data_IF_527850286150
#
_entry.id   IF_527850286150
#
_cell.length_a   1.000
_cell.length_b   1.000
_cell.length_c   1.000
_cell.angle_alpha   90.00
_cell.angle_beta   90.00
_cell.angle_gamma   90.00
#
_symmetry.space_group_name_H-M   'P 1'
#
loop_
_entity.id
_entity.type
_entity.pdbx_description
1 polymer ?
#
# COMPACT_ATOMS: atom_id res chain seq x y z
N UNK A 1 -28.46 8.14 18.28
CA UNK A 1 -26.88 8.78 19.18
C UNK A 1 -26.77 10.13 18.45
N UNK A 2 -26.71 11.18 18.57
CA UNK A 2 -26.00 12.48 18.25
C UNK A 2 -24.67 12.25 17.69
N UNK A 3 -23.78 12.59 17.01
CA UNK A 3 -22.59 12.96 16.74
C UNK A 3 -22.03 12.99 17.64
N UNK A 4 -22.21 14.08 18.41
CA UNK A 4 -20.96 14.33 19.74
C UNK A 4 -20.90 12.77 20.35
N UNK A 5 -22.68 12.23 20.96
CA UNK A 5 -22.34 11.07 21.66
C UNK A 5 -21.59 9.96 21.17
N UNK A 6 -21.51 9.90 19.72
CA UNK A 6 -21.28 9.03 18.97
C UNK A 6 -19.41 8.96 18.98
N UNK A 7 -18.69 10.13 18.90
CA UNK A 7 -17.39 10.40 19.31
C UNK A 7 -17.20 10.48 20.84
N UNK A 8 -18.00 10.70 21.74
CA UNK A 8 -17.61 10.38 22.82
C UNK A 8 -17.69 8.60 23.57
N UNK A 9 -18.47 8.10 23.05
CA UNK A 9 -18.64 6.54 23.10
C UNK A 9 -17.76 5.75 22.69
N UNK A 10 -17.51 6.23 21.50
CA UNK A 10 -15.90 5.38 21.00
C UNK A 10 -14.51 5.52 21.49
N UNK A 11 -14.80 6.94 21.63
CA UNK A 11 -13.19 7.30 22.46
C UNK A 11 -13.21 6.66 23.60
N UNK A 12 -14.74 6.24 24.28
CA UNK A 12 -14.58 5.84 26.04
C UNK A 12 -14.66 4.46 25.82
N UNK A 13 -15.00 3.61 24.80
CA UNK A 13 -14.72 2.62 24.66
C UNK A 13 -14.29 1.57 23.94
N UNK A 14 -13.16 2.16 22.82
CA UNK A 14 -12.46 1.84 22.16
C UNK A 14 -11.00 2.41 21.90
N UNK A 15 -10.15 1.22 21.52
CA UNK A 15 -8.37 1.98 21.54
C UNK A 15 -8.53 2.34 20.05
N UNK A 16 -7.78 3.63 20.06
CA UNK A 16 -7.27 4.07 18.52
C UNK A 16 -5.57 3.72 18.37
N UNK A 17 -5.55 3.13 17.17
CA UNK A 17 -3.57 2.83 16.53
C UNK A 17 -3.52 3.86 15.93
N UNK A 18 -2.24 4.11 16.33
CA UNK A 18 -1.31 5.27 15.39
C UNK A 18 -1.28 6.58 16.17
N UNK A 19 -2.37 6.74 17.45
CA UNK A 19 -1.97 8.07 18.21
C UNK A 19 -2.68 7.74 19.54
N UNK A 20 -1.88 8.97 20.56
CA UNK A 20 -2.07 9.26 21.47
C UNK A 20 -3.70 9.03 21.75
N UNK A 21 -4.00 8.65 22.85
CA UNK A 21 -5.48 8.24 23.10
C UNK A 21 -6.13 9.87 22.80
N UNK A 22 -5.31 10.79 23.91
CA UNK A 22 -6.29 12.21 24.27
C UNK A 22 -6.20 12.90 22.90
N UNK A 23 -5.11 12.94 22.13
CA UNK A 23 -5.01 13.35 20.65
C UNK A 23 -6.50 13.33 19.66
N UNK A 24 -6.63 12.06 19.90
CA UNK A 24 -7.91 11.22 19.05
C UNK A 24 -9.30 12.41 18.88
N UNK A 25 -8.80 12.56 17.48
CA UNK A 25 -10.34 13.61 17.49
C UNK A 25 -11.09 13.29 15.72
N UNK A 26 -11.97 11.60 15.58
CA UNK A 26 -12.38 10.87 14.67
C UNK A 26 -13.57 11.39 14.14
N UNK A 27 -13.93 11.72 12.70
CA UNK A 27 -14.47 11.92 12.35
C UNK A 27 -15.94 10.97 12.61
N UNK A 28 -17.30 11.40 12.99
CA UNK A 28 -18.07 10.44 12.98
C UNK A 28 -19.25 10.07 11.76
N UNK A 29 -18.24 9.47 11.11
CA UNK A 29 -18.54 9.11 9.32
C UNK A 29 -19.71 8.40 9.63
N UNK A 30 -20.81 9.08 8.97
CA UNK A 30 -22.29 8.33 8.56
C UNK A 30 -22.32 7.25 7.62
N UNK A 31 -21.78 7.62 6.24
CA UNK A 31 -22.01 7.00 5.17
C UNK A 31 -20.88 7.31 4.06
N UNK A 32 -21.25 6.69 3.11
CA UNK A 32 -20.12 6.65 1.89
C UNK A 32 -20.98 6.41 0.30
N UNK A 33 -20.59 7.13 -0.53
CA UNK A 33 -20.89 6.61 -1.80
C UNK A 33 -20.07 7.22 -2.85
N UNK A 34 -19.56 6.43 -4.00
CA UNK A 34 -18.95 6.50 -4.85
C UNK A 34 -17.08 7.21 -4.20
N UNK A 35 -16.68 8.62 -4.50
CA UNK A 35 -15.22 8.75 -4.11
C UNK A 35 -15.59 9.79 -2.79
N UNK A 36 -17.19 9.88 -2.34
CA UNK A 36 -17.86 11.11 -1.29
C UNK A 36 -17.77 10.20 0.08
N UNK A 37 -17.60 10.55 0.96
CA UNK A 37 -18.52 10.18 2.05
C UNK A 37 -18.64 11.51 3.10
N UNK A 38 -19.72 10.91 4.26
CA UNK A 38 -20.51 12.10 4.69
C UNK A 38 -20.26 12.19 6.39
N UNK A 39 -19.85 12.78 7.10
CA UNK A 39 -19.97 12.68 8.46
C UNK A 39 -21.54 13.08 8.75
N UNK A 40 -21.68 12.62 10.43
CA UNK A 40 -22.82 12.44 11.30
C UNK A 40 -23.64 14.01 11.02
N UNK A 41 -22.56 15.32 11.34
CA UNK A 41 -23.16 16.10 10.75
C UNK A 41 -23.76 16.89 9.59
N UNK A 42 -23.73 15.53 8.60
CA UNK A 42 -24.27 16.00 6.99
C UNK A 42 -22.87 16.80 6.34
N UNK A 43 -22.01 16.73 6.64
CA UNK A 43 -20.67 17.45 5.80
C UNK A 43 -20.26 16.42 5.13
N UNK A 44 -19.80 16.68 3.81
CA UNK A 44 -19.28 16.20 2.65
C UNK A 44 -17.87 16.13 2.34
N UNK A 45 -17.08 15.03 2.26
CA UNK A 45 -16.23 15.01 2.53
C UNK A 45 -15.37 14.34 0.76
N UNK A 46 -14.55 14.70 -0.34
CA UNK A 46 -13.97 13.84 -0.88
C UNK A 46 -13.19 12.83 -0.37
N UNK A 47 -12.60 12.07 -0.88
CA UNK A 47 -12.10 11.10 -0.32
C UNK A 47 -10.54 11.04 -1.19
N UNK A 48 -9.33 11.93 -0.54
CA UNK A 48 -8.60 11.65 -1.31
C UNK A 48 -7.45 10.45 -1.22
N UNK A 49 -7.83 9.78 0.09
CA UNK A 49 -7.07 8.69 0.49
C UNK A 49 -7.66 7.30 0.23
N UNK A 50 -8.38 7.01 0.05
CA UNK A 50 -9.50 5.66 0.15
C UNK A 50 -9.37 5.10 1.17
N UNK A 51 -9.58 6.25 2.44
CA UNK A 51 -9.80 5.88 3.80
C UNK A 51 -8.19 5.36 4.26
N UNK A 52 -7.74 4.53 3.57
CA UNK A 52 -6.54 3.91 4.34
C UNK A 52 -5.96 3.12 3.29
N UNK A 53 -6.25 3.70 1.99
CA UNK A 53 -5.34 3.60 0.45
C UNK A 53 -6.32 1.55 0.44
N UNK A 54 -7.54 2.00 0.00
CA UNK A 54 -8.39 0.29 0.19
C UNK A 54 -9.78 0.87 -0.66
N UNK A 55 -9.99 1.76 -0.62
CA UNK A 55 -11.47 1.61 -1.45
C UNK A 55 -11.36 2.39 -2.62
N UNK A 56 -10.75 1.06 -3.63
CA UNK A 56 -10.39 1.56 -4.62
C UNK A 56 -11.66 1.56 -5.68
N UNK A 57 -12.51 0.57 -5.66
CA UNK A 57 -13.90 0.70 -6.48
C UNK A 57 -14.73 2.01 -5.77
N UNK A 58 -14.89 2.26 -4.85
CA UNK A 58 -15.01 3.71 -4.12
C UNK A 58 -16.39 2.94 -3.18
N UNK A 59 -16.70 3.86 -2.31
CA UNK A 59 -17.70 3.66 -1.15
C UNK A 59 -19.49 3.43 -1.94
N UNK A 60 -19.66 2.22 -1.19
CA UNK A 60 -21.20 1.64 -1.44
C UNK A 60 -21.72 1.34 -3.02
N UNK A 61 -20.74 0.47 -3.93
CA UNK A 61 -20.97 -0.20 -4.93
C UNK A 61 -22.26 -1.09 -4.51
N UNK A 62 -23.61 -1.05 -5.36
CA UNK A 62 -24.00 -1.89 -4.69
C UNK A 62 -24.37 -3.90 -4.93
N UNK A 63 -23.56 -4.01 -6.05
CA UNK A 63 -22.88 -4.87 -6.68
C UNK A 63 -22.14 -5.92 -5.81
N UNK A 64 -21.26 -5.14 -5.01
CA UNK A 64 -20.98 -5.82 -4.03
C UNK A 64 -21.55 -5.95 -2.90
N UNK A 65 -22.57 -4.89 -2.38
CA UNK A 65 -23.38 -5.34 -1.31
C UNK A 65 -24.32 -6.30 -1.38
N UNK A 66 -24.84 -6.44 -2.72
CA UNK A 66 -25.57 -7.40 -2.68
C UNK A 66 -24.99 -8.77 -3.08
N UNK A 67 -23.76 -9.05 -3.49
CA UNK A 67 -23.09 -10.39 -3.23
C UNK A 67 -23.06 -10.51 -2.09
N UNK A 68 -22.39 -9.88 -1.10
CA UNK A 68 -22.34 -10.15 0.56
C UNK A 68 -23.52 -10.83 1.01
N UNK A 69 -25.11 -9.75 0.63
CA UNK A 69 -25.79 -10.40 0.93
C UNK A 69 -26.56 -11.33 0.83
N UNK A 70 -26.12 -11.92 -0.69
CA UNK A 70 -26.56 -13.17 -0.69
C UNK A 70 -25.64 -14.27 -0.33
N UNK A 71 -24.71 -14.24 -0.15
CA UNK A 71 -23.67 -15.44 0.33
C UNK A 71 -24.07 -15.27 1.86
N UNK A 72 -24.30 -13.95 2.79
CA UNK A 72 -24.55 -14.55 4.09
C UNK A 72 -26.04 -15.50 4.01
N UNK A 73 -26.98 -15.30 3.19
CA UNK A 73 -28.38 -16.13 3.39
C UNK A 73 -27.69 -17.95 2.66
N UNK A 74 -27.04 -17.70 2.07
CA UNK A 74 -26.28 -19.31 1.56
C UNK A 74 -25.44 -19.94 2.31
N UNK A 75 -24.36 -18.98 2.86
CA UNK A 75 -22.75 -19.84 3.74
C UNK A 75 -22.68 -18.58 4.18
N UNK A 76 -22.38 -18.43 5.55
CA UNK A 76 -21.60 -17.51 6.22
C UNK A 76 -20.13 -18.12 6.43
N UNK A 77 -20.50 -19.26 7.00
CA UNK A 77 -18.82 -19.79 7.55
C UNK A 77 -18.55 -21.04 6.57
N UNK A 78 -17.17 -21.28 6.54
CA UNK A 78 -17.06 -22.83 5.71
C UNK A 78 -15.22 -22.90 6.54
N UNK A 79 -15.53 -23.69 7.52
CA UNK A 79 -13.90 -23.88 8.00
C UNK A 79 -12.62 -24.44 6.71
N UNK A 80 -11.42 -24.07 6.88
CA UNK A 80 -10.30 -23.88 5.82
C UNK A 80 -10.14 -24.79 5.33
N UNK A 81 -10.55 -26.09 5.33
CA UNK A 81 -10.57 -27.54 4.90
C UNK A 81 -11.76 -27.88 4.11
N UNK A 82 -12.49 -26.62 3.56
CA UNK A 82 -13.82 -27.39 2.81
C UNK A 82 -13.52 -26.36 1.24
N UNK A 83 -13.95 -27.31 1.13
CA UNK A 83 -14.49 -27.06 -0.50
C UNK A 83 -15.63 -25.47 -0.28
N UNK A 84 -15.75 -24.59 -1.54
CA UNK A 84 -17.11 -23.87 -1.41
C UNK A 84 -16.82 -23.14 -2.98
N UNK A 85 -18.00 -22.70 -3.67
CA UNK A 85 -18.12 -22.19 -4.94
C UNK A 85 -17.81 -20.90 -5.14
N UNK A 86 -18.12 -20.06 -4.27
CA UNK A 86 -17.20 -18.89 -4.02
C UNK A 86 -15.43 -18.60 -3.80
N UNK A 87 -15.05 -19.82 -2.91
CA UNK A 87 -13.34 -20.16 -3.06
C UNK A 87 -12.93 -20.47 -4.22
N UNK A 88 -13.61 -21.66 -4.91
CA UNK A 88 -13.05 -22.06 -6.48
C UNK A 88 -13.58 -20.36 -7.35
N UNK A 89 -14.17 -19.79 -7.26
CA UNK A 89 -14.50 -18.35 -8.48
C UNK A 89 -13.53 -17.72 -8.16
N UNK A 90 -13.20 -17.28 -6.63
CA UNK A 90 -12.04 -16.09 -6.29
C UNK A 90 -10.84 -16.76 -7.03
N UNK A 91 -10.53 -17.95 -6.48
CA UNK A 91 -9.04 -18.38 -7.44
C UNK A 91 -8.95 -18.78 -8.23
N UNK A 92 -9.93 -18.97 -9.18
CA UNK A 92 -10.18 -18.51 -10.97
C UNK A 92 -9.98 -17.65 -11.17
N UNK A 93 -10.28 -16.40 -10.26
CA UNK A 93 -10.63 -14.93 -11.54
C UNK A 93 -9.20 -14.23 -10.82
N UNK A 94 -8.75 -14.49 -10.05
CA UNK A 94 -7.44 -13.97 -9.28
C UNK A 94 -6.74 -14.68 -10.58
N UNK A 95 -6.62 -16.00 -10.47
CA UNK A 95 -5.54 -16.53 -11.81
C UNK A 95 -5.51 -16.22 -13.05
N UNK A 96 -6.52 -15.53 -13.05
CA UNK A 96 -6.62 -14.55 -14.61
C UNK A 96 -5.73 -13.25 -14.77
N UNK A 97 -5.70 -12.62 -13.79
CA UNK A 97 -4.64 -11.05 -13.52
C UNK A 97 -3.31 -11.41 -12.94
N UNK A 98 -3.04 -12.41 -12.36
CA UNK A 98 -2.15 -12.84 -11.95
C UNK A 98 -0.88 -12.51 -12.68
N UNK A 99 0.19 -12.55 -12.65
CA UNK A 99 1.42 -12.34 -13.13
C UNK A 99 2.00 -13.25 -13.17
N UNK A 100 2.50 -13.73 -15.16
CA UNK A 100 3.16 -15.37 -14.69
C UNK A 100 2.16 -16.56 -14.22
N UNK A 101 2.95 -17.38 -13.79
CA UNK A 101 2.43 -18.51 -12.88
C UNK A 101 2.06 -18.73 -11.48
N UNK A 102 1.89 -17.06 -10.94
CA UNK A 102 1.44 -17.19 -9.85
C UNK A 102 -0.30 -17.39 -9.55
N UNK A 103 -0.52 -18.75 -9.50
CA UNK A 103 -1.71 -19.15 -9.79
C UNK A 103 -2.74 -20.39 -8.62
N UNK A 104 -1.59 -20.00 -7.85
CA UNK A 104 -2.33 -20.64 -6.17
C UNK A 104 -2.60 -19.55 -4.94
N UNK A 105 -3.13 -19.64 -4.41
CA UNK A 105 -3.77 -18.60 -3.47
C UNK A 105 -3.55 -19.40 -1.29
N UNK A 106 -3.67 -18.82 -1.00
CA UNK A 106 -3.68 -18.76 0.39
C UNK A 106 -4.11 -17.59 1.05
N UNK A 107 -5.52 -17.39 1.61
CA UNK A 107 -6.22 -16.61 2.09
C UNK A 107 -5.92 -16.47 3.20
N UNK A 108 -5.84 -15.07 3.83
CA UNK A 108 -5.77 -14.10 5.16
C UNK A 108 -6.96 -13.57 5.56
N UNK A 109 -6.40 -12.83 6.72
CA UNK A 109 -7.85 -11.52 6.76
C UNK A 109 -7.30 -10.16 6.49
N UNK A 110 -6.21 -10.30 6.20
CA UNK A 110 -5.38 -8.75 5.66
C UNK A 110 -3.97 -9.04 5.28
N UNK A 111 -4.05 -7.41 5.07
CA UNK A 111 -2.40 -7.94 4.59
C UNK A 111 -0.68 -8.32 5.38
N UNK A 112 -1.44 -7.82 6.77
CA UNK A 112 -0.16 -8.13 7.81
C UNK A 112 0.02 -9.90 7.99
N UNK A 113 -1.43 -10.48 7.83
CA UNK A 113 -1.11 -12.04 7.95
C UNK A 113 -0.75 -12.52 6.73
N UNK A 114 -1.16 -11.88 5.36
CA UNK A 114 -0.30 -12.45 4.11
C UNK A 114 0.91 -12.38 4.04
N UNK A 115 1.74 -11.16 4.89
CA UNK A 115 3.49 -10.90 4.62
C UNK A 115 3.80 -11.94 5.83
N UNK A 116 3.01 -12.28 7.09
CA UNK A 116 3.37 -13.71 7.92
C UNK A 116 3.27 -14.85 7.51
N UNK A 117 2.53 -15.06 6.36
CA UNK A 117 2.42 -16.69 5.87
C UNK A 117 3.54 -16.44 4.87
N UNK A 118 3.69 -15.41 4.19
CA UNK A 118 4.64 -15.22 3.07
C UNK A 118 5.96 -15.61 3.72
N UNK A 119 6.16 -15.04 4.68
CA UNK A 119 7.81 -15.46 5.36
C UNK A 119 7.96 -16.75 5.81
N UNK A 120 6.60 -17.00 6.47
CA UNK A 120 6.81 -18.95 6.71
C UNK A 120 7.19 -19.43 5.50
N UNK A 121 6.27 -19.41 4.20
CA UNK A 121 6.69 -20.11 3.32
C UNK A 121 7.96 -20.05 2.67
N UNK A 122 8.44 -18.79 2.33
CA UNK A 122 9.87 -18.43 2.24
C UNK A 122 11.00 -19.12 2.70
N UNK A 123 10.58 -19.20 4.55
CA UNK A 123 12.08 -19.77 5.45
C UNK A 123 11.50 -21.20 5.20
N UNK A 124 10.32 -21.64 4.81
CA UNK A 124 10.12 -23.49 4.96
C UNK A 124 10.82 -24.53 3.50
N UNK A 125 10.11 -22.95 2.27
CA UNK A 125 10.56 -23.59 0.85
C UNK A 125 12.27 -23.85 1.05
N UNK A 126 12.75 -22.85 1.32
CA UNK A 126 14.72 -22.11 1.19
C UNK A 126 14.93 -23.03 2.25
N UNK A 127 14.97 -23.57 3.46
CA UNK A 127 15.44 -24.24 4.73
C UNK A 127 16.31 -22.82 5.46
N UNK A 128 16.36 -21.66 4.74
CA UNK A 128 16.66 -20.37 5.18
C UNK A 128 16.04 -19.72 6.20
N UNK A 129 16.62 -18.77 6.97
CA UNK A 129 16.16 -18.09 8.26
C UNK A 129 16.40 -16.79 7.96
N UNK A 130 17.10 -15.94 6.61
CA UNK A 130 17.16 -14.26 6.72
C UNK A 130 15.78 -13.90 5.96
N UNK A 131 15.63 -12.39 6.18
CA UNK A 131 15.13 -12.19 5.12
C UNK A 131 15.49 -10.51 4.98
N UNK A 132 15.87 -9.92 3.98
CA UNK A 132 16.06 -7.83 3.79
C UNK A 132 14.54 -8.08 3.16
N UNK A 133 14.45 -6.57 3.80
CA UNK A 133 13.84 -6.01 3.69
C UNK A 133 14.10 -4.39 3.30
N UNK A 134 13.33 -3.57 3.58
CA UNK A 134 14.01 -1.92 3.11
C UNK A 134 13.60 -1.28 4.92
N UNK A 135 14.54 0.19 4.76
CA UNK A 135 14.24 0.69 5.88
C UNK A 135 13.04 1.67 5.26
N UNK A 136 12.64 2.35 4.36
CA UNK A 136 11.66 2.98 3.82
C UNK A 136 10.48 1.99 3.69
N UNK A 137 9.67 1.59 4.55
CA UNK A 137 8.78 0.28 4.43
C UNK A 137 7.39 0.08 5.42
N UNK A 138 6.41 -0.32 5.06
CA UNK A 138 5.51 -0.94 6.01
C UNK A 138 4.37 -2.20 5.65
N UNK A 139 4.92 -3.09 6.56
CA UNK A 139 4.07 -5.04 5.89
C UNK A 139 3.48 -4.81 6.95
N UNK A 140 3.02 -4.67 7.68
CA UNK A 140 1.49 -4.49 8.85
C UNK A 140 2.71 -4.84 10.39
N UNK A 141 1.38 -5.14 11.63
CA UNK A 141 1.49 -4.66 12.66
C UNK A 141 1.10 -6.05 13.86
N UNK A 142 1.48 -7.11 13.16
CA UNK A 142 1.92 -8.15 13.67
C UNK A 142 3.37 -8.56 13.81
N UNK A 143 3.78 -9.41 14.58
CA UNK A 143 5.43 -9.23 14.81
C UNK A 143 6.49 -9.59 13.66
N UNK A 144 5.95 -10.70 12.85
CA UNK A 144 7.23 -10.64 11.77
C UNK A 144 7.06 -9.29 10.53
N UNK A 145 5.87 -9.20 10.48
CA UNK A 145 5.15 -7.87 9.43
C UNK A 145 5.58 -6.75 10.31
N UNK A 146 5.98 -6.33 11.08
CA UNK A 146 6.64 -5.16 12.16
C UNK A 146 7.23 -5.31 11.72
N UNK A 147 8.62 -6.71 11.85
CA UNK A 147 9.96 -6.37 11.50
C UNK A 147 10.51 -6.38 10.55
N UNK A 148 9.80 -6.84 9.12
CA UNK A 148 9.93 -6.29 7.65
C UNK A 148 10.18 -4.74 7.51
N UNK A 149 9.06 -4.35 8.76
CA UNK A 149 8.43 -2.75 8.59
C UNK A 149 9.66 -1.90 8.90
N UNK A 150 10.50 -1.29 8.20
CA UNK A 150 11.55 -0.49 8.48
C UNK A 150 11.61 0.86 8.77
N UNK A 151 10.66 1.50 8.97
CA UNK A 151 10.34 2.58 9.77
C UNK A 151 10.20 2.28 11.14
N UNK A 152 10.09 3.93 11.61
CA UNK A 152 9.60 3.87 13.29
C UNK A 152 8.98 3.48 14.34
N UNK A 153 7.57 2.84 13.56
CA UNK A 153 6.71 2.17 13.46
C UNK A 153 6.85 0.94 14.66
N UNK A 154 8.13 0.38 13.44
CA UNK A 154 8.50 -0.96 14.23
C UNK A 154 9.24 -0.92 15.99
N UNK A 155 10.36 0.71 16.10
CA UNK A 155 11.15 0.65 17.04
C UNK A 155 10.13 0.42 18.49
N UNK A 156 8.79 0.15 18.80
CA UNK A 156 8.14 0.17 20.20
C UNK A 156 7.88 -1.49 19.88
N UNK A 157 8.46 -2.30 19.00
CA UNK A 157 8.18 -3.55 18.76
C UNK A 157 8.89 -4.35 18.46
N UNK A 158 10.22 -3.74 18.91
CA UNK A 158 12.03 -4.28 18.69
C UNK A 158 11.87 -5.21 20.49
N UNK A 159 13.02 -6.43 20.21
CA UNK A 159 13.43 -7.01 19.34
C UNK A 159 13.13 -7.56 17.49
N UNK A 160 11.74 -8.20 17.77
CA UNK A 160 10.95 -8.31 16.43
C UNK A 160 11.20 -9.91 16.27
N UNK A 161 11.03 -10.80 15.23
CA UNK A 161 11.79 -11.70 14.41
C UNK A 161 12.79 -11.86 14.54
N UNK A 162 13.97 -12.60 14.90
CA UNK A 162 15.63 -12.82 14.41
C UNK A 162 15.48 -13.33 12.47
N UNK A 163 16.48 -12.15 12.41
CA UNK A 163 17.04 -12.89 10.82
C UNK A 163 16.58 -11.59 9.93
N UNK A 164 16.08 -10.70 10.59
CA UNK A 164 15.83 -9.71 9.22
C UNK A 164 16.95 -8.86 9.24
N UNK A 165 17.17 -8.14 7.96
CA UNK A 165 18.34 -7.24 7.61
C UNK A 165 17.40 -5.96 6.69
N UNK A 166 17.61 -4.80 7.37
CA UNK A 166 17.14 -3.58 6.40
C UNK A 166 18.36 -3.10 5.71
N UNK A 167 18.26 -2.72 4.08
CA UNK A 167 18.96 -1.99 3.46
C UNK A 167 18.02 -0.74 3.01
N UNK A 168 18.95 -0.07 2.42
CA UNK A 168 18.26 1.33 2.13
C UNK A 168 17.49 0.90 0.08
N UNK A 169 16.35 2.27 0.30
CA UNK A 169 15.53 2.35 -0.72
C UNK A 169 16.47 3.10 -1.97
N UNK A 170 15.67 2.40 -3.38
CA UNK A 170 16.02 3.37 -4.28
C UNK A 170 15.44 5.03 -4.26
N UNK A 171 15.74 5.40 -3.55
CA UNK A 171 14.54 6.56 -3.28
C UNK A 171 15.80 8.02 -3.85
N UNK A 172 15.23 8.16 -5.14
CA UNK A 172 16.96 9.14 -6.14
C UNK A 172 16.90 10.30 -5.40
N UNK A 173 15.41 11.08 -4.66
CA UNK A 173 15.39 12.08 -4.09
C UNK A 173 16.23 12.76 -3.01
N UNK A 174 16.47 11.10 -2.21
CA UNK A 174 16.76 11.49 -0.60
C UNK A 174 18.28 10.62 -0.56
N UNK A 175 18.58 9.62 -1.77
CA UNK A 175 19.63 8.82 -1.26
C UNK A 175 20.75 9.49 -1.69
N UNK A 176 21.56 9.12 -1.01
CA UNK A 176 23.17 9.46 -0.74
C UNK A 176 23.57 8.97 -1.65
N UNK A 177 23.15 7.94 -2.62
CA UNK A 177 23.87 7.17 -3.40
C UNK A 177 23.33 7.40 -5.38
N UNK A 178 22.67 8.36 -4.98
CA UNK A 178 22.23 9.21 -6.37
C UNK A 178 23.33 10.55 -6.56
N UNK A 179 23.99 10.62 -8.02
CA UNK A 179 24.82 11.69 -8.00
C UNK A 179 23.99 12.33 -9.27
N UNK A 180 23.69 13.89 -8.92
CA UNK A 180 23.59 15.17 -10.02
C UNK A 180 23.83 14.37 -11.37
N UNK A 181 22.81 14.32 -12.48
CA UNK A 181 23.33 13.14 -13.94
C UNK A 181 22.89 12.16 -14.01
N UNK A 182 23.09 11.42 -13.04
CA UNK A 182 22.77 9.64 -12.66
C UNK A 182 21.60 9.74 -13.52
N UNK A 183 21.58 8.47 -14.76
CA UNK A 183 20.53 7.82 -15.17
C UNK A 183 19.66 7.42 -14.47
N UNK A 184 18.33 6.55 -14.82
CA UNK A 184 17.40 5.98 -13.98
C UNK A 184 18.33 4.14 -13.69
N UNK A 185 19.08 4.19 -14.88
CA UNK A 185 20.18 2.73 -15.24
C UNK A 185 21.25 2.80 -14.15
N UNK A 186 21.96 3.97 -14.15
CA UNK A 186 22.88 4.48 -13.24
C UNK A 186 22.81 4.37 -11.54
N UNK A 187 21.67 4.61 -11.40
CA UNK A 187 21.27 4.75 -9.57
C UNK A 187 20.78 3.31 -9.72
N UNK A 188 19.77 2.91 -10.73
CA UNK A 188 19.56 1.69 -10.08
C UNK A 188 20.60 0.67 -9.89
N UNK A 189 21.44 0.44 -10.69
CA UNK A 189 22.91 -0.05 -10.59
C UNK A 189 23.60 -0.02 -9.09
N UNK A 190 23.87 1.38 -8.86
CA UNK A 190 24.36 1.34 -7.39
C UNK A 190 23.59 0.82 -6.58
N UNK A 191 22.58 1.02 -6.67
CA UNK A 191 21.25 0.58 -5.40
C UNK A 191 21.85 -1.07 -5.22
N UNK A 192 21.65 -1.89 -6.64
CA UNK A 192 21.51 -3.23 -6.76
C UNK A 192 23.02 -3.52 -6.41
N UNK A 193 24.28 -2.87 -6.86
CA UNK A 193 25.47 -3.15 -5.96
C UNK A 193 25.52 -3.28 -4.37
N UNK A 194 25.24 -2.44 -4.24
CA UNK A 194 24.90 -2.07 -2.44
C UNK A 194 23.84 -3.54 -1.97
N UNK A 195 23.17 -4.04 -2.43
CA UNK A 195 22.32 -5.40 -2.13
C UNK A 195 23.18 -6.41 -2.25
N UNK A 196 23.69 -6.62 -3.49
CA UNK A 196 25.00 -7.21 -3.32
C UNK A 196 25.94 -7.13 -2.30
N UNK A 197 26.92 -6.52 -2.15
CA UNK A 197 27.36 -6.44 -1.05
C UNK A 197 27.22 -6.58 0.26
N UNK A 198 25.51 -6.23 1.05
CA UNK A 198 25.25 -6.45 1.72
C UNK A 198 25.03 -8.50 1.98
N UNK A 199 24.65 -8.96 0.57
CA UNK A 199 24.46 -10.25 0.46
C UNK A 199 25.46 -11.02 0.74
N UNK A 200 26.62 -10.38 0.29
CA UNK A 200 28.30 -11.00 0.56
C UNK A 200 28.27 -11.34 2.07
N UNK A 201 28.07 -10.10 2.57
CA UNK A 201 28.88 -10.11 3.90
C UNK A 201 27.58 -10.94 4.87
N UNK A 202 26.74 -11.03 3.90
CA UNK A 202 25.36 -11.82 5.08
C UNK A 202 25.07 -13.36 4.84
N UNK A 203 25.98 -13.67 3.90
CA UNK A 203 25.99 -15.15 3.43
C UNK A 203 24.73 -15.69 2.27
N UNK A 204 24.44 -15.27 1.28
CA UNK A 204 23.28 -15.74 0.59
C UNK A 204 22.97 -16.47 0.64
N UNK A 205 23.30 -17.95 1.05
CA UNK A 205 22.99 -19.43 1.52
C UNK A 205 21.76 -19.01 2.54
N UNK A 206 22.15 -18.13 3.44
CA UNK A 206 21.53 -17.84 4.73
C UNK A 206 20.56 -17.32 4.19
N UNK A 207 19.93 -16.38 3.19
CA UNK A 207 18.96 -15.71 2.80
C UNK A 207 17.80 -16.44 2.43
N UNK A 208 16.74 -16.17 3.05
CA UNK A 208 15.40 -17.09 2.06
C UNK A 208 14.77 -16.25 0.89
N UNK A 209 14.66 -14.84 1.25
CA UNK A 209 13.85 -13.76 0.60
C UNK A 209 14.26 -12.51 0.63
N UNK A 210 13.88 -11.89 -0.33
CA UNK A 210 14.16 -9.99 -0.85
C UNK A 210 12.67 -9.83 -0.40
N UNK A 211 12.72 -8.80 0.42
CA UNK A 211 10.68 -8.98 0.44
C UNK A 211 10.71 -6.83 0.86
N UNK A 212 9.87 -6.72 -0.45
CA UNK A 212 9.96 -5.33 -0.89
C UNK A 212 8.14 -4.79 -1.29
N UNK A 213 8.03 -3.59 -0.73
CA UNK A 213 7.14 -2.79 -1.55
C UNK A 213 7.11 -2.54 -2.57
N UNK A 214 6.45 -3.22 -3.95
CA UNK A 214 6.80 -2.87 -5.38
C UNK A 214 6.88 -1.56 -5.50
N UNK A 215 6.09 -0.58 -5.38
CA UNK A 215 5.87 0.71 -4.93
C UNK A 215 6.27 0.69 -3.42
N UNK A 216 6.79 1.35 -3.18
CA UNK A 216 6.05 1.71 -1.56
C UNK A 216 5.32 3.19 -1.44
N UNK A 217 4.60 2.27 -0.47
CA UNK A 217 3.32 2.94 -0.17
C UNK A 217 3.64 4.54 0.71
N UNK A 218 3.01 3.96 1.91
CA UNK A 218 2.80 5.14 3.08
C UNK A 218 4.48 6.02 3.17
N UNK A 219 5.13 5.73 3.01
CA UNK A 219 7.27 6.03 3.12
C UNK A 219 7.10 6.92 2.00
N UNK A 220 6.28 7.33 1.08
CA UNK A 220 6.46 8.50 0.43
C UNK A 220 5.68 7.91 -1.80
N UNK A 221 5.54 7.05 -1.56
CA UNK A 221 5.00 6.34 -2.88
C UNK A 221 6.67 6.24 -3.72
N UNK A 222 7.52 5.56 -3.15
CA UNK A 222 8.93 5.40 -3.88
C UNK A 222 8.66 4.54 -4.97
N UNK A 223 8.45 5.11 -6.03
CA UNK A 223 8.66 4.05 -7.38
C UNK A 223 10.40 4.18 -7.89
N UNK A 224 10.49 2.81 -8.06
CA UNK A 224 11.78 2.52 -8.29
C UNK A 224 12.32 2.73 -9.70
N UNK A 225 13.59 3.30 -10.12
CA UNK A 225 14.06 3.73 -11.02
C UNK A 225 14.17 2.40 -12.08
N UNK A 226 14.16 2.30 -13.43
CA UNK A 226 14.25 1.68 -14.21
C UNK A 226 15.35 0.69 -14.29
N UNK A 227 15.12 -0.71 -14.19
CA UNK A 227 16.01 -1.61 -14.35
C UNK A 227 16.25 -1.73 -12.97
N UNK A 228 15.73 -1.14 -11.99
CA UNK A 228 16.04 -2.00 -10.72
C UNK A 228 15.20 -2.65 -10.58
N UNK A 229 13.98 -3.16 -10.58
CA UNK A 229 13.01 -4.58 -10.08
C UNK A 229 14.01 -5.94 -10.89
N UNK A 230 14.17 -5.06 -12.60
CA UNK A 230 15.05 -6.31 -13.47
C UNK A 230 15.80 -7.08 -12.38
N UNK A 231 16.86 -6.12 -12.44
CA UNK A 231 18.35 -6.46 -11.94
C UNK A 231 18.29 -6.98 -10.25
N UNK A 232 17.29 -6.71 -9.61
CA UNK A 232 16.86 -7.86 -8.04
C UNK A 232 16.42 -8.91 -8.68
N UNK A 233 15.62 -8.54 -9.78
CA UNK A 233 14.98 -10.27 -10.10
C UNK A 233 16.20 -10.92 -10.22
N UNK A 234 17.37 -10.92 -11.03
CA UNK A 234 18.25 -11.21 -11.37
C UNK A 234 19.09 -11.93 -10.02
N UNK A 235 19.45 -10.79 -9.03
CA UNK A 235 20.17 -10.82 -8.12
C UNK A 235 19.21 -12.16 -7.26
N UNK A 236 18.32 -12.22 -7.08
CA UNK A 236 17.06 -12.98 -6.62
C UNK A 236 17.68 -14.49 -7.58
N UNK A 237 17.48 -14.99 -8.26
CA UNK A 237 17.97 -15.81 -9.51
C UNK A 237 19.45 -16.30 -9.56
N UNK A 238 20.36 -15.33 -9.39
CA UNK A 238 22.02 -15.76 -8.73
C UNK A 238 22.07 -16.01 -8.05
N UNK A 239 21.23 -16.27 -7.37
CA UNK A 239 21.62 -16.75 -5.45
C UNK A 239 20.66 -17.74 -4.63
N UNK A 240 19.12 -17.84 -6.02
CA UNK A 240 18.60 -18.69 -5.31
C UNK A 240 17.38 -18.31 -3.93
N UNK A 241 18.00 -16.75 -4.17
CA UNK A 241 16.80 -16.27 -3.30
C UNK A 241 15.36 -16.23 -3.18
N UNK A 242 14.24 -15.93 -3.00
CA UNK A 242 13.07 -15.58 -3.28
C UNK A 242 12.67 -14.23 -3.16
N UNK A 243 11.95 -13.82 -4.25
CA UNK A 243 11.58 -12.13 -4.27
C UNK A 243 9.79 -12.53 -3.94
N UNK A 244 9.87 -11.69 -2.81
CA UNK A 244 8.64 -10.98 -2.29
C UNK A 244 8.29 -10.07 -2.81
N UNK A 245 7.02 -9.83 -3.53
CA UNK A 245 6.46 -8.49 -3.51
C UNK A 245 5.44 -8.05 -2.72
N UNK A 246 5.55 -7.10 -1.95
CA UNK A 246 4.25 -6.97 -1.12
C UNK A 246 3.20 -5.84 -1.83
N UNK A 247 2.04 -6.11 -2.54
CA UNK A 247 1.60 -5.28 -3.27
C UNK A 247 0.04 -5.10 -2.95
N UNK A 248 0.17 -5.34 -1.63
CA UNK A 248 -1.07 -4.86 -0.69
C UNK A 248 -1.57 -2.94 -0.92
N UNK A 249 -0.59 -2.38 -1.01
CA UNK A 249 -1.10 -1.39 -1.38
C UNK A 249 -0.53 -0.99 -3.16
N UNK A 250 0.00 -1.47 -3.49
CA UNK A 250 0.35 -0.75 -4.87
C UNK A 250 -0.91 -1.69 -5.77
N UNK A 251 -1.17 -2.83 -5.54
CA UNK A 251 -1.69 -4.00 -6.36
C UNK A 251 -3.25 -3.54 -6.48
N UNK A 252 -3.91 -4.53 -7.68
CA UNK A 252 -4.88 -4.01 -7.59
C UNK A 252 -5.66 -2.62 -8.14
N UNK A 253 -4.86 -2.43 -9.29
CA UNK A 253 -5.29 -1.14 -10.09
C UNK A 253 -4.82 0.09 -10.22
N UNK A 254 -4.24 0.17 -8.65
CA UNK A 254 -3.69 1.36 -8.20
C UNK A 254 -2.59 2.29 -8.97
N UNK A 255 -1.97 1.00 -9.30
CA UNK A 255 -0.94 1.88 -10.25
C UNK A 255 -1.28 1.99 -11.93
N UNK A 256 -2.60 1.77 -12.16
CA UNK A 256 -2.81 1.96 -13.38
C UNK A 256 -2.52 0.04 -14.54
N UNK A 257 -1.93 -0.67 -13.41
CA UNK A 257 -1.99 -1.79 -13.96
C UNK A 257 -2.60 -2.84 -12.90
N UNK A 258 -3.00 -3.93 -12.78
CA UNK A 258 -3.16 -5.24 -12.42
C UNK A 258 -2.56 -5.45 -10.87
N UNK A 259 -1.02 -5.44 -11.13
CA UNK A 259 -0.19 -5.43 -10.36
C UNK A 259 1.01 -4.37 -10.46
N UNK A 260 1.94 -3.82 -9.45
CA UNK A 260 2.85 -3.18 -9.72
C UNK A 260 3.89 -3.67 -10.36
N UNK A 261 4.24 -4.46 -10.13
CA UNK A 261 5.44 -5.39 -11.06
C UNK A 261 4.92 -5.57 -12.63
N UNK A 262 3.78 -5.53 -13.02
CA UNK A 262 3.32 -5.30 -14.70
C UNK A 262 4.26 -4.39 -15.12
N UNK A 263 4.48 -3.12 -14.73
CA UNK A 263 5.09 -2.29 -15.06
C UNK A 263 6.40 -2.21 -15.28
N UNK A 264 7.70 -3.39 -14.87
CA UNK A 264 8.43 -3.83 -14.90
C UNK A 264 8.81 -4.98 -15.52
N UNK A 265 7.44 -5.67 -16.33
CA UNK A 265 7.37 -7.12 -16.66
C UNK A 265 8.13 -8.19 -15.73
N UNK A 266 8.08 -7.86 -14.33
CA UNK A 266 8.92 -8.72 -13.33
C UNK A 266 8.20 -9.60 -12.55
N UNK A 267 8.54 -11.03 -12.82
CA UNK A 267 7.23 -12.28 -12.19
C UNK A 267 8.23 -12.48 -10.73
N UNK A 268 7.50 -11.79 -9.67
CA UNK A 268 7.85 -12.64 -8.06
C UNK A 268 7.66 -13.97 -8.12
N UNK A 269 8.68 -14.28 -6.96
CA UNK A 269 7.81 -16.06 -6.19
C UNK A 269 6.55 -15.76 -5.69
N UNK A 270 6.59 -14.48 -4.87
CA UNK A 270 5.11 -14.54 -4.20
C UNK A 270 4.78 -12.97 -4.43
N UNK A 271 3.18 -12.45 -4.51
CA UNK A 271 2.57 -11.92 -4.10
C UNK A 271 1.85 -11.68 -2.96
N UNK A 272 2.22 -10.93 -1.76
CA UNK A 272 0.83 -10.73 -0.71
C UNK A 272 -0.07 -9.57 -1.03
N UNK A 273 -1.53 -9.57 -1.25
CA UNK A 273 -2.42 -8.65 -1.58
C UNK A 273 -3.16 -8.30 -0.40
N UNK A 274 -3.80 -7.45 -0.36
CA UNK A 274 -5.29 -7.20 0.46
C UNK A 274 -5.66 -5.77 0.34
N UNK A 275 -6.38 -4.89 1.23
CA UNK A 275 -6.98 -3.88 0.53
C UNK A 275 -8.01 -3.41 -0.54
N UNK A 276 -7.39 -2.82 -1.81
CA UNK A 276 -7.64 -3.51 -2.90
C UNK A 276 -8.60 -4.84 -3.35
N UNK A 277 -8.48 -5.78 -2.90
CA UNK A 277 -8.79 -6.92 -2.72
C UNK A 277 -10.02 -7.42 -2.55
N UNK A 278 -10.92 -6.72 -1.93
CA UNK A 278 -12.05 -6.17 -1.26
C UNK A 278 -12.76 -4.71 -1.77
N UNK A 279 -11.54 -3.70 -2.01
CA UNK A 279 -12.03 -2.30 -1.86
C UNK A 279 -12.38 -2.07 -0.29
N UNK A 280 -12.17 -2.77 0.88
CA UNK A 280 -12.36 -2.80 2.15
C UNK A 280 -13.72 -3.19 2.51
N UNK A 281 -14.59 -3.61 1.42
CA UNK A 281 -16.05 -4.11 1.88
C UNK A 281 -16.11 -5.23 2.41
N UNK A 282 -15.04 -5.91 2.53
CA UNK A 282 -14.87 -7.26 3.70
C UNK A 282 -13.50 -7.42 3.55
N UNK A 283 -13.06 -7.61 5.58
CA UNK A 283 -11.67 -8.09 5.72
C UNK A 283 -11.12 -9.37 4.61
N UNK A 284 -10.04 -9.37 4.01
CA UNK A 284 -9.67 -9.87 3.47
C UNK A 284 -7.68 -9.96 2.77
N UNK A 285 -7.15 -10.84 2.80
CA UNK A 285 -6.10 -10.85 2.02
C UNK A 285 -5.53 -11.80 1.73
N UNK A 286 -4.04 -12.12 0.64
CA UNK A 286 -3.77 -13.41 0.28
C UNK A 286 -2.83 -13.43 -0.09
N UNK A 287 -1.68 -14.73 -0.11
CA UNK A 287 -0.42 -14.86 -0.66
C UNK A 287 -0.66 -15.68 -2.04
N UNK A 288 -0.38 -15.09 -3.18
CA UNK A 288 -0.29 -15.64 -4.09
C UNK A 288 1.24 -16.40 -4.46
N UNK A 289 1.47 -17.48 -4.95
CA UNK A 289 2.43 -18.11 -5.09
C UNK A 289 2.94 -19.03 -6.19
N UNK A 290 4.25 -18.97 -6.83
CA UNK A 290 4.35 -19.98 -7.88
C UNK A 290 4.11 -21.08 -7.69
N UNK A 291 3.88 -22.10 -9.32
CA UNK A 291 4.19 -23.33 -9.44
C UNK A 291 5.14 -24.00 -8.53
N UNK A 292 6.46 -23.73 -8.84
CA UNK A 292 7.53 -24.00 -7.99
C UNK A 292 7.16 -24.43 -6.29
N UNK A 293 6.42 -23.30 -5.77
CA UNK A 293 6.39 -22.68 -3.76
C UNK A 293 4.76 -23.90 -3.88
N UNK A 294 4.37 -23.84 -5.26
CA UNK A 294 3.40 -24.87 -4.71
C UNK A 294 3.19 -26.21 -4.66
N UNK A 295 4.57 -26.28 -5.28
CA UNK A 295 4.54 -28.13 -5.90
C UNK A 295 5.31 -28.21 -5.04
N UNK A 296 6.08 -27.76 -3.75
CA UNK A 296 7.10 -28.63 -3.04
C UNK A 296 6.03 -28.53 -1.80
N UNK A 297 4.79 -27.73 -1.53
CA UNK A 297 3.51 -28.54 -0.79
C UNK A 297 2.70 -29.30 -1.53
N UNK A 298 3.22 -30.25 -2.35
CA UNK A 298 2.04 -31.47 -2.54
C UNK A 298 2.35 -32.50 -1.45
N UNK A 299 3.49 -32.47 -0.67
CA UNK A 299 3.84 -33.84 -0.11
C UNK A 299 4.21 -32.97 1.30
N UNK A 300 4.21 -31.73 1.32
CA UNK A 300 4.76 -31.27 2.52
C UNK A 300 3.47 -30.18 3.51
N UNK A 301 3.55 -30.46 4.53
CA UNK A 301 2.46 -29.91 5.60
C UNK A 301 2.70 -27.89 5.25
N UNK A 302 1.69 -27.19 5.12
CA UNK A 302 2.19 -26.10 5.57
C UNK A 302 1.43 -25.64 6.87
N UNK A 303 1.64 -25.02 7.52
CA UNK A 303 1.53 -24.86 8.78
C UNK A 303 0.81 -23.43 9.20
N UNK A 304 -0.17 -23.01 7.97
CA UNK A 304 -0.46 -21.55 7.98
C UNK A 304 -1.69 -20.96 9.71
N UNK A 305 -2.49 -22.27 9.23
CA UNK A 305 -3.36 -21.87 11.09
C UNK A 305 -3.98 -20.88 10.99
N UNK A 306 -4.96 -20.44 10.45
CA UNK A 306 -5.69 -19.13 10.20
C UNK A 306 -7.16 -19.78 10.11
N UNK A 307 -8.22 -19.75 11.42
CA UNK A 307 -9.66 -19.79 11.49
C UNK A 307 -10.44 -19.28 10.31
N UNK A 308 -9.87 -18.17 9.61
CA UNK A 308 -10.86 -17.57 9.09
C UNK A 308 -10.42 -17.71 7.83
N UNK A 309 -9.24 -18.27 7.62
CA UNK A 309 -8.65 -18.32 6.20
C UNK A 309 -10.32 -18.88 5.13
N UNK A 310 -10.13 -17.89 3.90
CA UNK A 310 -10.90 -18.23 3.14
C UNK A 310 -12.27 -18.12 3.63
N UNK A 311 -12.41 -17.16 3.97
CA UNK A 311 -14.04 -16.70 4.75
C UNK A 311 -15.00 -16.64 3.52
N UNK A 312 -16.51 -17.30 3.08
CA UNK A 312 -17.04 -17.11 2.39
C UNK A 312 -18.07 -15.57 2.36
N UNK A 313 -18.01 -15.02 2.78
CA UNK A 313 -18.01 -13.45 2.68
C UNK A 313 -17.42 -12.67 2.57
N UNK A 314 -16.15 -13.12 3.02
CA UNK A 314 -15.07 -11.98 2.27
C UNK A 314 -14.37 -12.51 1.02
N UNK A 315 -14.44 -13.58 0.66
CA UNK A 315 -14.35 -14.32 -0.83
C UNK A 315 -15.52 -13.31 -1.75
N UNK A 316 -16.60 -13.76 -1.16
CA UNK A 316 -17.50 -12.69 -2.43
C UNK A 316 -17.10 -11.46 -2.53
N UNK A 317 -17.32 -10.67 -1.52
CA UNK A 317 -16.81 -9.35 -1.62
C UNK A 317 -15.48 -9.48 -2.49
N UNK A 318 -14.90 -9.64 -2.07
CA UNK A 318 -13.26 -10.23 -3.58
C UNK A 318 -13.88 -10.53 -4.77
N UNK A 319 -14.47 -11.68 -5.42
CA UNK A 319 -15.43 -11.64 -6.87
C UNK A 319 -16.05 -10.61 -6.90
N UNK A 320 -17.01 -10.16 -6.34
CA UNK A 320 -17.71 -8.93 -6.75
C UNK A 320 -16.43 -7.84 -7.30
N UNK A 321 -15.82 -7.28 -5.96
CA UNK A 321 -15.22 -6.20 -6.29
C UNK A 321 -14.33 -6.59 -7.61
N UNK A 322 -13.39 -7.70 -7.85
CA UNK A 322 -12.86 -7.76 -9.38
C UNK A 322 -13.67 -8.06 -10.33
N UNK A 323 -15.08 -8.08 -10.55
CA UNK A 323 -16.23 -8.12 -11.61
C UNK A 323 -16.24 -6.62 -11.71
N UNK A 324 -16.25 -6.27 -10.59
CA UNK A 324 -16.17 -4.34 -11.16
C UNK A 324 -15.77 -3.85 -11.72
N UNK A 325 -13.83 -4.35 -11.19
CA UNK A 325 -13.24 -3.62 -11.52
C UNK A 325 -13.00 -3.59 -13.09
N UNK A 326 -13.44 -4.93 -13.42
CA UNK A 326 -13.13 -5.82 -15.21
C UNK A 326 -14.51 -5.28 -15.71
N UNK A 327 -15.31 -4.77 -15.35
CA UNK A 327 -16.46 -4.32 -16.08
C UNK A 327 -16.77 -2.87 -16.39
N UNK A 328 -16.17 -1.87 -15.20
CA UNK A 328 -16.22 -0.78 -15.44
C UNK A 328 -14.61 -0.22 -15.65
N UNK A 329 -13.67 -1.09 -16.47
CA UNK A 329 -12.78 -0.80 -16.89
C UNK A 329 -11.91 0.18 -16.01
N UNK A 330 -11.63 -0.30 -14.40
CA UNK A 330 -11.23 0.54 -13.13
C UNK A 330 -9.56 0.73 -13.35
N UNK A 331 -8.99 -0.28 -13.57
CA UNK A 331 -7.47 -0.35 -13.89
C UNK A 331 -7.15 0.66 -15.24
N UNK A 332 -8.32 0.68 -16.10
CA UNK A 332 -8.10 1.69 -17.28
C UNK A 332 -8.02 3.13 -17.00
N UNK A 333 -9.08 2.90 -15.96
CA UNK A 333 -9.39 5.00 -15.43
C UNK A 333 -8.17 5.07 -14.70
N UNK A 334 -7.74 4.03 -13.91
CA UNK A 334 -6.55 4.70 -12.81
C UNK A 334 -4.97 4.68 -13.86
N UNK A 335 -5.29 4.15 -14.92
CA UNK A 335 -4.19 4.40 -15.68
C UNK A 335 -3.98 5.73 -16.62
N UNK A 336 -5.35 6.20 -17.08
CA UNK A 336 -5.99 7.30 -17.86
C UNK A 336 -6.15 8.49 -17.00
N UNK A 337 -7.09 8.69 -15.90
CA UNK A 337 -7.04 9.90 -14.81
C UNK A 337 -5.69 9.99 -14.00
N UNK A 338 -4.53 8.93 -13.69
CA UNK A 338 -3.31 9.11 -13.08
C UNK A 338 -2.19 9.46 -14.07
N UNK A 339 -2.81 10.05 -15.47
CA UNK A 339 -1.74 10.48 -16.19
C UNK A 339 -1.81 11.99 -15.71
N UNK A 340 -3.37 12.56 -15.94
CA UNK A 340 -3.70 13.75 -15.48
C UNK A 340 -3.08 14.05 -14.25
N UNK A 341 -3.20 13.33 -13.04
CA UNK A 341 -2.85 13.62 -12.21
C UNK A 341 -0.96 13.92 -11.79
N UNK A 342 -0.53 13.28 -12.55
CA UNK A 342 1.16 13.81 -12.80
C UNK A 342 1.44 14.62 -13.56
N UNK A 343 0.46 15.53 -14.54
CA UNK A 343 0.62 16.67 -14.77
C UNK A 343 0.24 17.65 -13.52
N UNK A 344 -1.22 17.62 -12.93
CA UNK A 344 -1.17 18.17 -11.72
C UNK A 344 -0.28 18.52 -10.85
N UNK A 345 0.16 17.51 -10.19
CA UNK A 345 1.68 17.70 -9.40
C UNK A 345 2.35 17.68 -9.75
N UNK A 346 3.03 17.85 -11.53
CA UNK A 346 4.24 18.78 -11.78
C UNK A 346 3.75 20.58 -11.86
N UNK A 347 2.60 20.71 -12.12
CA UNK A 347 1.67 22.10 -11.85
C UNK A 347 2.30 22.57 -10.07
N UNK A 348 1.79 21.82 -9.56
CA UNK A 348 1.98 21.69 -8.39
C UNK A 348 3.39 22.40 -7.74
N UNK A 349 3.91 21.19 -8.18
CA UNK A 349 5.79 21.64 -8.18
C UNK A 349 6.37 22.73 -8.68
N UNK A 350 5.71 23.21 -10.05
CA UNK A 350 6.43 24.32 -10.67
C UNK A 350 5.71 25.91 -9.65
N UNK A 351 4.41 25.58 -8.94
CA UNK A 351 4.01 27.16 -8.96
C UNK A 351 4.54 26.86 -6.76
N UNK A 352 4.26 26.20 -6.24
CA UNK A 352 5.06 26.26 -4.84
C UNK A 352 6.11 25.77 -4.46
N UNK A 353 6.89 26.54 -4.08
CA UNK A 353 8.23 26.45 -3.49
C UNK A 353 8.82 25.50 -2.24
N UNK A 354 7.58 25.38 -1.64
CA UNK A 354 7.35 24.39 -0.47
C UNK A 354 7.35 22.99 -1.37
N UNK A 355 6.89 22.57 -2.45
CA UNK A 355 6.98 21.25 -2.77
C UNK A 355 8.40 21.21 -3.23
N UNK A 356 8.88 20.41 -2.33
CA UNK A 356 10.49 19.84 -3.02
C UNK A 356 10.01 18.62 -4.30
N UNK A 357 9.13 17.66 -4.09
CA UNK A 357 9.31 16.86 -5.09
C UNK A 357 7.51 16.20 -5.18
N UNK A 358 7.70 15.59 -5.91
CA UNK A 358 6.29 14.47 -6.24
C UNK A 358 6.65 13.49 -7.45
N UNK A 359 5.71 12.40 -6.84
CA UNK A 359 5.86 11.50 -7.56
C UNK A 359 4.56 10.44 -7.06
N UNK A 360 4.29 10.06 -8.36
CA UNK A 360 2.80 9.42 -8.80
C UNK A 360 2.93 8.21 -10.25
N UNK A 361 2.18 7.11 -9.85
CA UNK A 361 1.78 6.21 -10.92
C UNK A 361 0.74 5.98 -11.04
N UNK A 362 -0.15 5.77 -12.02
CA UNK A 362 -1.30 5.89 -12.23
C UNK A 362 -2.38 6.71 -10.55
N UNK A 363 -2.98 6.42 -9.69
CA UNK A 363 -3.73 6.85 -8.83
C UNK A 363 -2.46 6.34 -7.64
N UNK A 364 -1.51 6.42 -7.67
CA UNK A 364 -0.78 6.46 -6.05
C UNK A 364 0.23 7.52 -6.67
N UNK A 365 0.09 8.95 -5.36
CA UNK A 365 0.49 9.66 -6.15
C UNK A 365 1.35 10.20 -4.45
N UNK A 366 2.00 11.84 -4.38
CA UNK A 366 2.79 12.00 -2.98
C UNK A 366 3.05 13.12 -3.36
N UNK A 367 2.98 14.43 -2.57
CA UNK A 367 3.73 15.79 -2.67
C UNK A 367 4.40 15.78 -1.76
N UNK A 368 5.58 15.52 -1.96
CA UNK A 368 6.83 15.65 -0.17
C UNK A 368 7.42 17.75 -0.69
N UNK A 369 7.01 17.81 1.13
CA UNK A 369 6.72 19.22 1.55
C UNK A 369 8.61 19.62 2.18
N UNK A 370 9.12 20.56 1.77
CA UNK A 370 10.55 20.80 1.79
C UNK A 370 10.39 22.40 2.48
N UNK A 371 11.04 22.95 3.68
CA UNK A 371 11.66 24.25 3.66
C UNK A 371 12.73 24.92 3.47
N UNK A 372 13.57 24.11 2.81
CA UNK A 372 14.23 24.31 1.71
C UNK A 372 14.64 23.65 0.22
N UNK A 373 14.21 23.82 -1.01
CA UNK A 373 14.58 23.28 -1.83
C UNK A 373 16.52 22.37 -2.05
N UNK A 374 17.16 23.60 -1.95
CA UNK A 374 18.61 23.46 -2.25
C UNK A 374 18.86 22.18 -1.13
N UNK A 375 18.72 22.22 0.38
CA UNK A 375 19.15 21.38 1.35
C UNK A 375 18.44 20.04 1.22
N UNK A 376 16.88 20.49 0.55
CA UNK A 376 16.07 19.68 1.00
C UNK A 376 15.88 18.71 2.37
N UNK A 377 15.48 20.40 3.24
CA UNK A 377 15.74 19.91 4.26
C UNK A 377 13.97 19.90 4.89
N UNK A 378 13.11 19.28 5.43
CA UNK A 378 11.69 18.49 5.07
C UNK A 378 10.86 19.48 5.68
N UNK A 379 9.65 19.73 5.98
CA UNK A 379 9.06 20.77 6.40
C UNK A 379 8.13 19.80 7.86
N UNK A 380 8.49 18.19 7.85
CA UNK A 380 8.28 17.79 9.37
C UNK A 380 9.55 17.01 9.57
N UNK A 381 10.19 16.78 10.95
CA UNK A 381 10.95 15.49 11.40
C UNK A 381 10.51 14.07 10.68
N UNK A 382 11.49 13.23 10.80
CA UNK A 382 11.19 11.63 10.87
C UNK A 382 10.16 11.38 11.28
N UNK A 383 10.35 11.82 12.40
CA UNK A 383 9.18 11.34 13.90
C UNK A 383 8.30 12.41 14.44
N UNK A 384 7.07 13.03 14.37
CA UNK A 384 6.20 13.95 14.58
C UNK A 384 5.53 14.64 13.12
N UNK A 385 5.06 15.55 14.09
CA UNK A 385 4.50 16.78 12.95
C UNK A 385 5.09 17.78 12.99
N UNK A 386 5.05 18.79 12.24
CA UNK A 386 4.85 20.38 12.33
C UNK A 386 3.74 20.90 12.73
N UNK A 387 3.88 21.67 12.91
CA UNK A 387 2.49 22.87 12.49
C UNK A 387 1.93 23.51 11.68
N UNK A 388 3.23 23.37 10.59
CA UNK A 388 2.17 23.70 9.03
C UNK A 388 1.95 22.60 8.76
N UNK A 389 2.21 21.35 8.55
CA UNK A 389 1.65 19.97 8.60
C UNK A 389 0.14 19.87 8.97
N UNK A 390 -0.09 20.38 9.97
CA UNK A 390 -1.10 20.35 10.83
C UNK A 390 -2.16 21.04 10.38
N UNK A 391 -1.82 22.30 10.29
CA UNK A 391 -2.26 23.29 9.47
C UNK A 391 -2.92 22.88 7.99
N UNK A 392 -2.17 22.64 7.35
CA UNK A 392 -2.40 21.89 6.19
C UNK A 392 -3.64 21.02 5.90
N UNK A 393 -3.66 19.87 6.91
CA UNK A 393 -4.11 18.93 7.02
C UNK A 393 -5.39 19.10 7.16
N UNK A 394 -5.58 19.99 8.36
CA UNK A 394 -6.83 20.94 9.14
C UNK A 394 -7.73 21.57 7.87
N UNK A 395 -6.94 22.64 6.98
CA UNK A 395 -7.48 23.43 5.53
C UNK A 395 -8.06 22.33 5.17
N UNK A 396 -7.60 21.21 4.76
CA UNK A 396 -8.05 20.11 3.87
C UNK A 396 -9.51 19.72 4.52
N UNK A 397 -9.42 19.27 5.60
CA UNK A 397 -10.82 18.77 6.24
C UNK A 397 -11.77 19.54 6.54
N UNK A 398 -10.93 21.37 6.73
CA UNK A 398 -12.42 22.19 6.74
C UNK A 398 -12.94 22.65 5.63
N UNK A 399 -12.00 22.18 4.26
CA UNK A 399 -12.79 22.39 2.67
C UNK A 399 -13.03 20.77 1.88
N UNK A 400 -13.69 20.30 2.65
CA UNK A 400 -14.21 19.01 2.42
C UNK A 400 -13.49 17.98 1.63
N UNK A 401 -11.93 18.19 2.12
CA UNK A 401 -11.72 16.89 1.65
C UNK A 401 -10.36 16.15 2.50
N UNK A 402 -10.83 14.95 2.44
CA UNK A 402 -9.96 13.70 3.70
C UNK A 402 -8.98 13.26 2.77
N UNK A 403 -7.50 13.93 3.34
CA UNK A 403 -6.34 13.45 2.52
C UNK A 403 -5.50 12.74 4.07
N UNK A 404 -4.00 12.12 3.68
CA UNK A 404 -3.35 11.51 4.44
C UNK A 404 -2.02 12.35 4.57
N UNK A 405 -1.47 13.17 5.63
CA UNK A 405 -0.60 13.88 5.58
C UNK A 405 0.34 12.68 6.55
N UNK A 406 1.31 12.14 6.13
CA UNK A 406 2.41 11.82 6.47
C UNK A 406 3.94 12.21 6.60
N UNK A 407 4.05 12.73 8.27
CA UNK A 407 5.81 13.44 7.99
C UNK A 407 4.98 14.19 7.18
N UNK A 408 6.25 15.18 6.10
CA UNK A 408 6.32 16.32 5.48
C UNK A 408 5.66 15.60 3.83
N UNK A 409 4.75 14.63 4.12
CA UNK A 409 4.15 14.15 2.77
C UNK A 409 2.79 14.15 2.95
N UNK A 410 1.74 14.56 1.31
CA UNK A 410 1.01 14.54 1.66
C UNK A 410 0.12 13.40 0.32
N UNK A 411 -0.31 12.59 0.75
CA UNK A 411 -0.76 11.74 -0.07
C UNK A 411 -1.88 12.34 -1.40
N UNK A 412 -1.60 10.99 -2.26
CA UNK A 412 -2.62 11.46 -3.28
C UNK A 412 -3.69 10.43 -3.79
N UNK A 413 -3.86 9.34 -3.26
CA UNK A 413 -4.43 8.11 -3.60
C UNK A 413 -6.06 8.01 -3.89
N UNK A 414 -6.57 8.32 -4.28
CA UNK A 414 -8.52 8.65 -4.17
C UNK A 414 -8.88 7.00 -5.10
N UNK A 415 -10.02 7.28 -4.74
CA UNK A 415 -10.52 5.58 -5.13
C UNK A 415 -10.50 5.66 -6.60
N UNK A 416 -10.02 4.79 -7.54
CA UNK A 416 -9.58 4.48 -8.52
C UNK A 416 -11.04 4.51 -9.85
N UNK A 417 -12.06 5.25 -9.09
CA UNK A 417 -13.04 5.50 -10.21
C UNK A 417 -13.30 7.08 -10.00
N UNK A 418 -12.51 7.78 -9.40
CA UNK A 418 -12.48 9.66 -9.89
C UNK A 418 -12.64 9.71 -10.86
N UNK A 419 -13.29 10.79 -11.09
CA UNK A 419 -13.09 11.37 -12.54
C UNK A 419 -12.22 12.47 -12.72
N UNK A 420 -12.00 12.67 -13.82
CA UNK A 420 -10.98 13.86 -13.97
C UNK A 420 -11.53 15.11 -13.19
N UNK A 421 -13.04 15.31 -13.56
CA UNK A 421 -13.14 16.77 -13.01
C UNK A 421 -13.19 16.74 -11.23
N UNK A 422 -13.52 15.52 -10.75
CA UNK A 422 -13.34 15.10 -9.07
C UNK A 422 -12.06 15.56 -8.48
N UNK A 423 -11.03 14.86 -9.75
CA UNK A 423 -9.87 15.22 -9.56
C UNK A 423 -9.00 16.71 -9.46
N UNK A 424 -9.42 17.43 -10.88
CA UNK A 424 -9.28 19.12 -10.78
C UNK A 424 -9.68 19.92 -9.47
N UNK A 425 -11.02 19.53 -8.85
CA UNK A 425 -11.79 20.38 -8.02
C UNK A 425 -10.75 20.21 -6.85
N UNK A 426 -10.48 18.62 -6.28
CA UNK A 426 -9.77 18.36 -5.45
C UNK A 426 -8.08 19.31 -5.42
N UNK A 427 -7.73 18.99 -6.29
CA UNK A 427 -6.35 19.95 -6.84
C UNK A 427 -6.38 21.35 -6.42
N UNK A 428 -7.86 21.99 -6.74
CA UNK A 428 -7.73 23.47 -6.49
C UNK A 428 -7.47 23.52 -5.27
N UNK A 429 -8.21 22.66 -4.32
CA UNK A 429 -8.34 22.56 -2.68
C UNK A 429 -6.52 22.75 -2.62
N UNK A 430 -6.25 21.73 -2.82
CA UNK A 430 -4.26 21.60 -2.79
C UNK A 430 -4.00 22.74 -2.83
N UNK A 431 -4.03 23.32 -3.87
CA UNK A 431 -3.05 24.34 -3.97
C UNK A 431 -3.33 25.47 -3.72
N UNK A 432 -4.43 25.50 -2.78
CA UNK A 432 -4.58 26.68 -1.89
C UNK A 432 -3.93 26.52 -0.71
N UNK A 433 -4.52 25.06 -0.05
CA UNK A 433 -3.72 24.54 1.15
C UNK A 433 -2.48 25.14 0.64
N UNK A 434 -1.40 24.35 -0.17
CA UNK A 434 -0.19 24.74 -0.09
C UNK A 434 0.70 26.19 -0.03
N UNK A 435 -0.39 27.50 -0.15
CA UNK A 435 0.47 28.44 0.60
C UNK A 435 0.65 28.53 2.20
N UNK A 436 0.14 27.58 2.83
CA UNK A 436 0.27 27.45 4.00
C UNK A 436 1.73 27.06 4.23
N UNK A 437 2.16 25.74 3.80
CA UNK A 437 3.90 25.89 3.59
C UNK A 437 4.40 26.68 3.08
N UNK A 438 4.27 27.34 2.41
CA UNK A 438 4.97 28.31 1.38
C UNK A 438 5.16 29.56 2.32
N UNK A 439 4.58 29.91 2.99
CA UNK A 439 4.93 30.78 3.83
C UNK A 439 5.94 30.28 5.37
N UNK A 440 6.07 28.94 5.13
CA UNK A 440 7.07 28.46 6.05
C UNK A 440 8.48 28.23 5.07
N UNK A 441 8.81 28.70 4.16
CA UNK A 441 9.88 28.36 3.77
C UNK A 441 11.38 29.39 3.94
N UNK A 442 11.99 28.92 4.02
CA UNK A 442 13.36 29.26 4.98
C UNK A 442 13.90 30.26 3.76
N UNK A 443 14.49 29.98 2.43
CA UNK A 443 14.87 30.90 1.64
C UNK A 443 13.87 31.03 0.23
N UNK A 444 14.05 32.57 0.57
CA UNK A 444 13.26 33.63 0.25
C UNK A 444 13.85 34.42 -1.01
#
# INVERSE_FOLDING_TARGET
>A
MSPDEIVALTKKHNFFSWSAQDSVNPIPMAKGKGVYFWDAHGKRYLDLNSQLMCVNIGHGDERVIEAIKKQAEELVYAGPSMASEVRATIGKELAEVMPGDLKKFFFTLGGAEANENAIKMARHFTGRHKIIARYRSYHGATSGAMTLTGDHRRWANEPGIPGVIHIFDPYKYRSQLYQEGDSDQVFARKCLDQIEEVLMYEGPHTVAAIFIETVTGTNGIIIPPDGYLQGLREICNKHGILLVCDEVMAGLGRTGEWFAVDHWNVVPDMITMAKGLTSAYMPLGAVAINEKISDFYKDKVFYGGLTYSAHPMSLAAGVATLRVMKEDDIVGNSKRVGKIMAGLLDDLKAEHPSVGDVRSIGLFGCIELVRNRKTKEPMAPYVGASAEMNKLGAYLKENGVYAFTWRNMLHTNPPLIITEKELREVFEVINKALEITDGAMRDK
#
